data_IF_842483711475
#
_entry.id   IF_842483711475
#
_cell.length_a   1.000
_cell.length_b   1.000
_cell.length_c   1.000
_cell.angle_alpha   90.00
_cell.angle_beta   90.00
_cell.angle_gamma   90.00
#
_symmetry.space_group_name_H-M   'P 1'
#
loop_
_entity.id
_entity.type
_entity.pdbx_description
1 polymer ?
#
# COMPACT_ATOMS: atom_id res chain seq x y z
N UNK A 1 -44.14 40.96 35.26
CA UNK A 1 -43.80 39.94 34.54
C UNK A 1 -42.56 39.40 33.85
N UNK A 2 -41.64 39.02 34.07
CA UNK A 2 -40.74 37.81 34.43
C UNK A 2 -39.73 38.11 34.35
N UNK A 3 -38.86 37.79 35.09
CA UNK A 3 -37.58 37.25 35.39
C UNK A 3 -37.26 36.44 35.04
N UNK A 4 -36.94 36.49 33.34
CA UNK A 4 -36.13 35.38 33.28
C UNK A 4 -34.27 35.60 32.99
N UNK A 5 -34.02 35.57 33.94
CA UNK A 5 -32.33 35.70 33.80
C UNK A 5 -31.88 34.76 34.62
N UNK A 6 -30.52 34.43 34.46
CA UNK A 6 -29.51 33.51 35.01
C UNK A 6 -29.09 32.08 34.93
N UNK A 7 -30.82 31.28 34.72
CA UNK A 7 -30.86 29.82 34.83
C UNK A 7 -30.12 28.86 33.28
N UNK A 8 -30.60 29.80 32.54
CA UNK A 8 -30.46 29.01 31.08
C UNK A 8 -28.76 29.28 30.77
N UNK A 9 -27.85 30.23 31.24
CA UNK A 9 -26.36 30.31 31.25
C UNK A 9 -25.63 29.43 32.24
N UNK A 10 -26.45 28.98 33.54
CA UNK A 10 -25.54 28.12 34.34
C UNK A 10 -26.10 26.30 34.18
N UNK A 11 -27.12 27.03 33.15
CA UNK A 11 -27.31 25.02 32.60
C UNK A 11 -26.35 24.58 31.89
N UNK A 12 -26.36 25.28 30.74
CA UNK A 12 -25.17 25.81 29.08
C UNK A 12 -23.34 25.59 30.08
N UNK A 13 -23.46 26.49 31.54
CA UNK A 13 -22.09 26.42 31.80
C UNK A 13 -21.59 24.74 32.60
N UNK A 14 -22.96 24.00 32.74
CA UNK A 14 -22.70 23.01 33.90
C UNK A 14 -22.72 22.24 32.45
N UNK A 15 -23.37 22.22 31.39
CA UNK A 15 -23.37 21.13 30.65
C UNK A 15 -21.56 21.14 29.82
N UNK A 16 -21.20 22.70 29.85
CA UNK A 16 -20.08 22.64 29.14
C UNK A 16 -18.79 22.32 30.25
N UNK A 17 -18.67 22.62 31.63
CA UNK A 17 -18.12 21.85 32.84
C UNK A 17 -18.24 19.99 33.04
N UNK A 18 -19.22 19.55 32.22
CA UNK A 18 -19.36 18.30 32.57
C UNK A 18 -18.67 17.70 31.05
N UNK A 19 -18.50 18.60 30.26
CA UNK A 19 -17.26 17.79 28.80
C UNK A 19 -16.19 18.11 29.17
N UNK A 20 -15.77 19.30 29.98
CA UNK A 20 -14.15 19.54 30.45
C UNK A 20 -13.72 18.01 31.83
N UNK A 21 -14.77 17.28 32.17
CA UNK A 21 -14.46 16.31 32.70
C UNK A 21 -14.12 14.58 32.44
N UNK A 22 -14.70 15.36 30.68
CA UNK A 22 -14.44 13.66 30.08
C UNK A 22 -12.65 13.55 29.71
N UNK A 23 -11.51 14.60 30.21
CA UNK A 23 -10.10 14.80 30.06
C UNK A 23 -9.40 14.20 31.32
N UNK A 24 -9.84 13.53 32.04
CA UNK A 24 -10.07 12.91 33.30
C UNK A 24 -9.57 11.22 33.07
N UNK A 25 -10.32 10.74 32.03
CA UNK A 25 -10.64 9.59 31.34
C UNK A 25 -9.55 8.67 30.47
N UNK A 26 -8.32 9.60 30.24
CA UNK A 26 -7.32 9.13 29.46
C UNK A 26 -6.26 9.00 30.14
N UNK A 27 -6.40 8.57 31.62
CA UNK A 27 -5.13 7.97 32.87
C UNK A 27 -6.14 6.35 32.95
N UNK A 28 -6.58 5.88 31.90
CA UNK A 28 -6.70 4.25 32.60
C UNK A 28 -5.28 4.24 32.46
N UNK A 29 -4.56 4.33 33.67
CA UNK A 29 -3.78 2.98 33.93
C UNK A 29 -3.81 1.92 33.56
N UNK A 30 -3.84 1.54 32.06
CA UNK A 30 -3.63 -0.29 31.47
C UNK A 30 -2.25 -0.61 32.40
N UNK A 31 -2.61 -1.60 33.00
CA UNK A 31 -1.10 -2.64 33.19
C UNK A 31 -0.32 -2.48 31.89
N UNK A 32 0.22 -1.18 31.17
CA UNK A 32 1.50 -1.69 30.17
C UNK A 32 2.39 -2.17 30.90
N UNK A 33 2.66 -3.15 30.10
CA UNK A 33 3.98 -3.87 30.76
C UNK A 33 5.07 -2.90 30.88
N UNK A 34 6.01 -2.39 32.18
CA UNK A 34 6.88 -1.81 31.26
C UNK A 34 8.45 -2.62 31.15
N UNK A 35 8.51 -2.25 29.77
CA UNK A 35 9.72 -2.54 28.97
C UNK A 35 10.67 -1.59 29.94
N UNK A 36 11.98 -2.48 29.83
CA UNK A 36 13.36 -2.01 29.95
C UNK A 36 14.14 -1.68 28.63
N UNK A 37 14.03 -2.16 27.73
CA UNK A 37 14.15 -2.13 26.35
C UNK A 37 13.32 -1.97 24.81
N UNK A 38 14.01 -1.05 24.58
CA UNK A 38 12.63 -1.24 23.36
C UNK A 38 13.69 -0.80 22.01
N UNK A 39 12.94 -1.38 20.50
CA UNK A 39 12.95 -1.74 19.63
C UNK A 39 12.77 -0.50 18.57
N UNK A 40 13.88 0.11 18.14
CA UNK A 40 13.53 1.66 17.24
C UNK A 40 13.31 0.92 15.90
N UNK A 41 12.04 1.65 15.41
CA UNK A 41 11.53 0.74 13.40
C UNK A 41 11.52 2.54 12.87
N UNK A 42 12.18 2.92 11.72
CA UNK A 42 11.66 4.05 11.60
C UNK A 42 10.56 4.20 10.73
N UNK A 43 9.74 4.90 10.19
CA UNK A 43 8.59 5.13 9.33
C UNK A 43 8.08 6.09 8.81
N UNK A 44 8.67 5.78 7.55
CA UNK A 44 8.61 7.04 6.10
C UNK A 44 7.60 7.48 5.73
N UNK A 45 6.70 8.72 5.62
CA UNK A 45 5.76 8.72 4.80
C UNK A 45 5.81 10.27 4.32
N UNK A 46 4.96 10.37 3.79
CA UNK A 46 5.09 11.99 2.87
C UNK A 46 3.42 13.16 3.70
N UNK A 47 3.72 13.68 4.40
CA UNK A 47 2.51 14.00 5.23
C UNK A 47 2.23 15.86 4.29
N UNK A 48 2.98 16.18 2.96
CA UNK A 48 3.32 17.58 2.46
C UNK A 48 2.16 17.26 1.56
N UNK A 49 1.61 16.33 0.67
CA UNK A 49 0.86 16.35 -0.35
C UNK A 49 -0.56 15.55 -0.28
N UNK A 50 -0.41 14.78 1.02
CA UNK A 50 -1.47 13.95 1.36
C UNK A 50 -1.64 13.54 2.55
N UNK A 51 -1.98 14.76 3.34
CA UNK A 51 -1.94 14.52 4.83
C UNK A 51 -2.89 13.39 5.75
N UNK A 52 -3.86 13.72 5.15
CA UNK A 52 -5.20 12.17 5.58
C UNK A 52 -4.22 10.91 5.39
N UNK A 53 -4.34 10.54 3.96
CA UNK A 53 -4.00 9.13 3.72
C UNK A 53 -2.20 9.21 4.14
N UNK A 54 -1.43 9.75 4.36
CA UNK A 54 -0.31 9.29 5.15
C UNK A 54 0.14 9.50 6.70
N UNK A 55 -1.04 10.02 6.83
CA UNK A 55 -1.11 9.56 8.18
C UNK A 55 -1.98 8.60 8.72
N UNK A 56 -2.70 8.40 7.73
CA UNK A 56 -3.66 6.67 7.64
C UNK A 56 -2.30 5.70 7.99
N UNK A 57 -1.06 5.91 6.50
CA UNK A 57 -0.05 4.60 6.80
C UNK A 57 0.49 4.60 8.19
N UNK A 58 1.01 5.90 8.53
CA UNK A 58 1.74 5.72 9.97
C UNK A 58 0.99 4.83 11.07
N UNK A 59 -0.62 5.54 11.03
CA UNK A 59 -1.43 5.17 12.17
C UNK A 59 -2.10 3.55 11.81
N UNK A 60 -1.77 2.65 10.85
CA UNK A 60 -2.01 1.66 10.42
C UNK A 60 -0.36 0.98 11.22
N UNK A 61 0.90 1.22 10.78
CA UNK A 61 2.12 0.74 11.83
C UNK A 61 2.14 0.76 13.10
N UNK A 62 1.33 2.30 13.58
CA UNK A 62 0.90 2.28 14.84
C UNK A 62 0.26 1.53 15.59
N UNK A 63 -1.31 1.23 14.93
CA UNK A 63 -1.88 0.18 15.50
C UNK A 63 -1.40 -1.21 16.02
N UNK A 64 -0.54 -1.59 15.08
CA UNK A 64 0.01 -2.74 15.01
C UNK A 64 0.95 -2.78 16.36
N UNK A 65 1.88 -1.88 16.39
CA UNK A 65 2.73 -1.89 17.52
C UNK A 65 2.29 -1.56 18.78
N UNK A 66 1.29 -1.27 18.83
CA UNK A 66 0.27 -0.91 20.55
C UNK A 66 0.08 -2.26 20.69
N UNK A 67 -0.80 -2.70 19.40
CA UNK A 67 -0.99 -4.04 19.79
C UNK A 67 -0.18 -5.38 20.45
N UNK A 68 0.77 -5.29 19.49
CA UNK A 68 1.97 -6.13 19.91
C UNK A 68 2.76 -5.28 21.17
N UNK A 69 2.58 -4.17 21.53
CA UNK A 69 3.05 -4.04 22.94
C UNK A 69 1.71 -4.18 24.31
N UNK A 70 1.06 -3.89 24.00
CA UNK A 70 -0.12 -4.31 24.69
C UNK A 70 -0.25 -5.92 25.16
N UNK A 71 0.44 -6.60 24.07
CA UNK A 71 0.21 -8.17 24.07
C UNK A 71 1.73 -8.52 24.79
N UNK A 72 2.54 -7.81 25.10
CA UNK A 72 3.94 -8.44 26.31
C UNK A 72 5.02 -8.27 25.36
N UNK A 73 5.16 -7.44 23.99
CA UNK A 73 6.09 -7.14 22.92
C UNK A 73 6.83 -8.51 22.70
N UNK A 74 7.69 -8.13 22.29
CA UNK A 74 8.78 -9.61 21.48
C UNK A 74 9.26 -10.02 22.76
N UNK A 75 9.87 -11.17 22.78
CA UNK A 75 10.30 -11.93 24.02
C UNK A 75 11.73 -12.24 23.16
N UNK A 76 13.33 -11.88 23.52
CA UNK A 76 14.08 -11.99 22.51
C UNK A 76 15.12 -12.02 24.09
N UNK A 77 16.12 -13.59 24.01
CA UNK A 77 16.84 -14.02 25.02
C UNK A 77 16.24 -13.73 26.33
N UNK A 78 15.26 -13.80 27.15
CA UNK A 78 14.77 -13.74 27.71
C UNK A 78 14.25 -12.59 28.21
N UNK A 79 14.47 -11.43 27.51
CA UNK A 79 13.97 -10.06 27.95
C UNK A 79 13.31 -9.77 26.99
N UNK A 80 12.22 -8.71 28.03
CA UNK A 80 10.80 -8.53 27.24
C UNK A 80 11.34 -6.72 26.22
N UNK A 81 10.53 -6.59 24.79
CA UNK A 81 11.26 -5.49 24.12
C UNK A 81 9.28 -4.71 23.57
N UNK A 82 9.34 -3.48 23.67
CA UNK A 82 8.56 -3.30 23.30
C UNK A 82 9.49 -2.50 21.51
N UNK A 83 8.17 -1.99 20.34
CA UNK A 83 8.63 -1.50 19.54
C UNK A 83 7.89 0.04 19.35
N UNK A 84 8.92 0.88 19.55
CA UNK A 84 9.50 2.40 19.25
C UNK A 84 8.97 2.67 17.57
N UNK A 85 8.01 3.67 17.60
CA UNK A 85 8.10 4.04 16.13
C UNK A 85 8.29 5.15 16.11
N UNK A 86 9.65 5.59 14.86
CA UNK A 86 10.47 6.98 15.06
C UNK A 86 9.70 7.61 13.69
N UNK A 87 9.11 8.38 13.27
CA UNK A 87 8.43 8.90 12.15
C UNK A 87 9.49 9.90 11.43
N UNK A 88 9.48 9.78 10.06
CA UNK A 88 9.92 10.89 9.59
C UNK A 88 9.17 10.98 8.21
N UNK A 89 9.34 12.67 7.40
CA UNK A 89 8.48 12.88 6.71
C UNK A 89 9.63 13.31 5.16
N UNK A 90 9.39 12.45 4.43
CA UNK A 90 9.96 12.30 3.03
C UNK A 90 9.74 13.51 2.24
N UNK A 91 8.32 14.31 2.56
CA UNK A 91 7.90 15.49 1.70
C UNK A 91 7.91 15.01 0.44
N UNK A 92 7.42 13.66 -0.06
CA UNK A 92 7.98 12.84 -1.87
C UNK A 92 8.68 13.08 -2.36
N UNK A 93 9.46 13.60 -1.93
CA UNK A 93 11.35 13.89 -2.59
C UNK A 93 12.49 12.86 -2.51
N UNK A 94 12.72 12.51 -3.31
CA UNK A 94 14.04 11.65 -3.08
C UNK A 94 14.56 11.99 -2.83
N UNK A 95 15.70 13.56 -2.46
CA UNK A 95 16.70 13.81 -1.53
C UNK A 95 16.13 13.70 0.32
N UNK A 96 15.15 14.53 0.18
CA UNK A 96 14.59 14.37 1.58
C UNK A 96 14.25 13.02 2.56
N UNK A 97 14.31 11.94 1.40
CA UNK A 97 13.63 10.69 1.47
C UNK A 97 15.50 9.84 2.38
N UNK A 98 16.37 10.35 1.27
CA UNK A 98 18.15 9.90 1.54
C UNK A 98 18.18 10.57 2.86
N UNK A 99 18.20 12.04 3.16
CA UNK A 99 18.52 12.79 4.43
C UNK A 99 17.51 12.11 5.68
N UNK A 100 16.49 11.91 5.42
CA UNK A 100 15.34 11.63 6.79
C UNK A 100 15.99 9.13 6.81
N UNK A 101 16.40 9.10 5.84
CA UNK A 101 17.30 7.54 6.17
C UNK A 101 18.32 8.00 7.05
N UNK A 102 19.61 8.62 6.37
CA UNK A 102 20.66 9.20 6.91
C UNK A 102 20.53 9.73 8.74
N UNK A 103 18.82 10.09 8.84
CA UNK A 103 18.88 10.87 10.47
C UNK A 103 18.43 9.37 11.02
N UNK A 104 17.62 8.75 10.71
CA UNK A 104 17.17 7.37 11.15
C UNK A 104 18.44 6.50 11.18
N UNK A 105 19.38 6.05 10.49
CA UNK A 105 20.87 5.48 10.46
C UNK A 105 21.71 5.93 12.13
N UNK A 106 21.68 7.52 11.78
CA UNK A 106 22.61 8.08 12.81
C UNK A 106 21.48 7.82 14.52
N UNK A 107 20.14 7.67 14.33
CA UNK A 107 19.58 7.36 15.68
C UNK A 107 19.90 6.03 16.21
N UNK A 108 20.41 5.04 15.09
CA UNK A 108 20.43 3.31 15.63
C UNK A 108 19.18 2.87 15.31
N UNK A 109 18.32 3.22 14.17
CA UNK A 109 17.33 2.63 13.37
C UNK A 109 18.27 1.31 12.53
N UNK A 110 17.84 0.24 12.91
CA UNK A 110 18.57 -0.72 11.39
C UNK A 110 17.05 -1.35 10.82
N UNK A 111 15.39 -0.93 10.68
CA UNK A 111 14.57 -1.28 10.45
C UNK A 111 13.86 -0.19 9.82
N UNK A 112 13.33 -0.19 8.41
CA UNK A 112 12.67 1.37 7.70
C UNK A 112 11.26 0.49 7.47
N UNK A 113 10.11 1.27 7.28
CA UNK A 113 9.17 0.87 6.93
C UNK A 113 8.44 2.25 6.07
N UNK A 114 8.28 1.65 5.12
CA UNK A 114 8.09 3.10 3.96
C UNK A 114 9.41 2.75 2.83
N UNK A 115 8.90 3.88 2.13
CA UNK A 115 8.38 5.36 1.79
C UNK A 115 7.29 4.70 1.14
N UNK A 116 6.39 5.69 0.90
CA UNK A 116 5.05 6.30 0.05
C UNK A 116 5.25 5.61 -1.56
N UNK A 117 6.28 6.65 -1.97
CA UNK A 117 6.92 6.68 -3.31
C UNK A 117 7.45 5.86 -3.69
N UNK A 118 7.58 5.37 -5.13
CA UNK A 118 8.53 4.60 -6.11
C UNK A 118 9.73 5.35 -6.08
N UNK A 119 9.61 6.50 -5.91
CA UNK A 119 10.99 7.30 -6.63
C UNK A 119 11.32 7.57 -5.17
N UNK A 120 10.53 7.94 -4.69
CA UNK A 120 11.49 7.83 -2.98
C UNK A 120 12.41 6.49 -2.77
N UNK A 121 11.21 5.64 -2.60
CA UNK A 121 11.74 4.15 -2.38
C UNK A 121 13.08 3.36 -2.71
N UNK A 122 13.25 3.84 -3.90
CA UNK A 122 14.65 3.45 -4.96
C UNK A 122 15.51 4.50 -4.43
N UNK A 123 15.80 5.53 -4.27
CA UNK A 123 17.12 5.77 -3.60
C UNK A 123 17.41 5.71 -2.04
N UNK A 124 16.10 5.64 -1.11
CA UNK A 124 16.48 4.76 0.06
C UNK A 124 16.68 3.76 0.12
N UNK A 125 15.99 2.37 -0.81
CA UNK A 125 17.03 0.95 -0.87
C UNK A 125 17.97 1.08 -1.11
N UNK A 126 18.45 1.92 -1.92
CA UNK A 126 20.38 2.11 -2.00
C UNK A 126 20.60 2.04 -0.93
N UNK A 127 20.97 3.59 -0.07
CA UNK A 127 21.30 3.60 1.30
C UNK A 127 21.07 2.46 2.39
N UNK A 128 19.91 1.53 2.05
CA UNK A 128 19.63 1.03 3.25
C UNK A 128 20.62 -0.27 2.95
N UNK A 129 20.63 -0.54 1.50
CA UNK A 129 21.77 -1.96 1.11
C UNK A 129 23.14 -1.32 1.55
N UNK A 130 23.35 -0.07 1.38
CA UNK A 130 24.48 0.21 1.93
C UNK A 130 25.22 0.18 3.57
N UNK A 131 24.21 0.02 4.49
CA UNK A 131 23.90 0.23 5.56
C UNK A 131 23.84 -1.17 6.31
N UNK A 132 23.50 -1.82 5.74
CA UNK A 132 22.58 -2.95 5.97
C UNK A 132 21.36 -2.87 6.98
N UNK A 133 20.57 -2.00 6.52
CA UNK A 133 19.34 -1.56 7.32
C UNK A 133 17.88 -2.70 5.93
N UNK A 134 17.45 -2.75 6.65
CA UNK A 134 16.09 -3.66 6.13
C UNK A 134 15.27 -2.66 5.80
N UNK A 135 14.78 -2.92 4.90
CA UNK A 135 13.24 -1.63 4.23
C UNK A 135 12.52 -2.24 3.87
N UNK A 136 11.21 -2.32 4.72
CA UNK A 136 9.82 -2.75 4.11
C UNK A 136 8.85 -1.58 3.54
N UNK A 137 8.45 -1.16 2.41
CA UNK A 137 7.92 -0.37 1.65
C UNK A 137 6.61 -1.04 1.73
N UNK A 138 5.30 -0.30 2.06
CA UNK A 138 3.95 -0.51 2.16
C UNK A 138 2.84 -0.30 0.92
N UNK A 139 3.65 0.93 0.25
CA UNK A 139 3.20 1.22 -0.77
C UNK A 139 3.57 1.76 -2.81
N UNK A 140 5.43 1.50 -2.07
CA UNK A 140 6.04 1.62 -3.62
C UNK A 140 5.99 0.39 -4.23
N UNK A 141 5.20 0.31 -5.76
CA UNK A 141 5.23 -0.66 -6.20
C UNK A 141 6.14 -1.22 -7.60
N UNK A 142 6.72 -0.09 -7.44
CA UNK A 142 8.16 -0.22 -9.26
C UNK A 142 8.45 -1.39 -9.25
N UNK A 143 8.59 -1.92 -10.32
CA UNK A 143 9.20 -3.29 -10.34
C UNK A 143 10.49 -3.38 -9.60
N UNK A 144 11.72 -1.99 -10.34
CA UNK A 144 12.82 -1.83 -9.57
C UNK A 144 13.13 -2.23 -8.42
N UNK A 145 12.57 -2.27 -7.27
CA UNK A 145 12.63 -2.70 -6.01
C UNK A 145 12.78 -4.16 -6.28
N UNK A 146 12.39 -5.13 -6.84
CA UNK A 146 12.30 -6.80 -7.13
C UNK A 146 13.94 -7.08 -7.79
N UNK A 147 14.49 -6.22 -8.75
CA UNK A 147 15.29 -6.62 -8.86
C UNK A 147 16.68 -5.66 -8.97
N UNK A 148 17.12 -5.52 -7.46
CA UNK A 148 17.63 -4.84 -6.82
C UNK A 148 19.09 -5.40 -6.33
N UNK A 149 20.22 -5.40 -6.60
CA UNK A 149 21.50 -6.83 -5.79
C UNK A 149 21.06 -5.94 -4.23
N UNK A 150 19.61 -6.67 -3.40
CA UNK A 150 19.68 -6.41 -2.42
C UNK A 150 20.30 -7.06 -0.90
N UNK A 151 21.14 -7.71 -1.09
CA UNK A 151 21.12 -8.22 -0.26
C UNK A 151 20.11 -9.19 0.66
N UNK A 152 18.64 -9.36 -0.11
CA UNK A 152 17.49 -8.93 0.71
C UNK A 152 17.27 -9.02 1.59
N UNK A 153 17.45 -7.28 1.71
CA UNK A 153 16.94 -6.01 2.62
C UNK A 153 16.31 -5.39 2.14
N UNK A 154 15.51 -5.50 1.00
CA UNK A 154 14.65 -5.03 0.74
C UNK A 154 12.88 -5.42 0.52
N UNK A 155 12.12 -5.47 1.26
CA UNK A 155 10.91 -5.85 0.85
C UNK A 155 9.89 -5.14 0.72
N UNK A 156 8.74 -5.75 0.32
CA UNK A 156 7.17 -4.71 0.50
C UNK A 156 6.31 -5.43 1.20
N UNK A 157 5.07 -4.94 1.33
CA UNK A 157 3.66 -5.45 1.89
C UNK A 157 3.07 -5.36 0.81
N UNK A 158 2.72 -4.08 0.03
CA UNK A 158 2.11 -4.29 -1.20
C UNK A 158 2.79 -4.84 -2.37
N UNK A 159 2.00 -5.33 -3.29
CA UNK A 159 1.84 -6.21 -4.12
C UNK A 159 3.28 -5.26 -5.75
N UNK A 160 3.84 -6.04 -6.47
CA UNK A 160 4.70 -5.93 -7.26
C UNK A 160 3.77 -5.50 -8.75
N UNK A 161 3.91 -4.25 -9.21
CA UNK A 161 3.57 -3.76 -10.67
C UNK A 161 4.38 -4.87 -11.68
N UNK A 162 5.09 -5.44 -11.52
CA UNK A 162 5.74 -6.25 -12.38
C UNK A 162 4.20 -7.50 -12.68
N UNK A 163 3.89 -7.48 -11.41
CA UNK A 163 2.92 -8.72 -11.54
C UNK A 163 1.66 -8.13 -12.50
N UNK A 164 1.06 -6.86 -11.88
CA UNK A 164 -0.13 -6.10 -12.41
C UNK A 164 0.57 -5.88 -14.24
N UNK A 165 1.32 -5.80 -14.46
CA UNK A 165 1.72 -5.64 -15.48
C UNK A 165 1.75 -6.17 -16.86
N UNK A 166 2.08 -7.70 -16.43
CA UNK A 166 2.09 -8.56 -17.01
C UNK A 166 0.87 -9.21 -17.08
N UNK A 167 0.05 -9.96 -15.82
CA UNK A 167 -1.07 -10.10 -16.33
C UNK A 167 -2.36 -9.07 -16.85
N UNK A 168 -1.88 -7.76 -16.68
CA UNK A 168 -3.18 -6.64 -17.20
C UNK A 168 -2.85 -7.08 -18.92
N UNK A 169 -1.53 -7.33 -19.80
CA UNK A 169 -1.16 -7.31 -20.86
C UNK A 169 -1.68 -8.74 -21.56
N UNK A 170 -1.34 -9.64 -20.73
CA UNK A 170 -1.77 -10.93 -20.92
C UNK A 170 -3.71 -11.20 -20.91
N UNK A 171 -4.10 -10.51 -19.85
CA UNK A 171 -5.57 -10.55 -20.40
C UNK A 171 -5.99 -9.87 -21.43
N UNK A 172 -5.77 -8.35 -21.52
CA UNK A 172 -6.12 -7.36 -22.92
C UNK A 172 -5.56 -8.33 -23.81
N UNK A 173 -4.74 -9.38 -24.47
CA UNK A 173 -4.17 -9.88 -25.87
C UNK A 173 -5.00 -11.21 -25.78
N UNK A 174 -4.96 -11.93 -24.62
CA UNK A 174 -5.43 -13.65 -24.73
C UNK A 174 -6.68 -13.69 -24.65
N UNK A 175 -7.56 -12.80 -23.70
CA UNK A 175 -8.78 -12.83 -23.00
C UNK A 175 -9.70 -11.63 -23.52
N UNK A 176 -9.01 -10.68 -24.33
CA UNK A 176 -9.79 -9.54 -24.68
C UNK A 176 -9.76 -9.46 -26.25
N UNK A 177 -8.23 -10.37 -26.76
CA UNK A 177 -8.58 -10.54 -28.14
C UNK A 177 -7.92 -9.01 -28.85
N UNK A 178 -7.31 -8.21 -28.17
CA UNK A 178 -6.89 -6.73 -28.24
C UNK A 178 -5.53 -7.25 -29.23
N UNK A 179 -5.43 -6.54 -29.97
CA UNK A 179 -4.20 -6.84 -30.61
C UNK A 179 -2.81 -5.06 -30.91
N UNK A 180 -4.21 -3.73 -30.92
CA UNK A 180 -3.34 -2.75 -30.75
C UNK A 180 -3.79 -1.87 -29.66
N UNK A 181 -2.73 -1.27 -28.77
CA UNK A 181 -3.01 -0.56 -28.02
C UNK A 181 -2.09 1.12 -27.77
N UNK A 182 -2.52 1.35 -27.19
CA UNK A 182 -1.66 3.17 -26.54
C UNK A 182 -1.46 3.08 -25.40
N UNK A 183 -0.28 3.84 -24.98
CA UNK A 183 -0.62 3.89 -23.13
C UNK A 183 -0.07 5.41 -23.35
N UNK A 184 -0.58 5.86 -22.24
CA UNK A 184 -0.92 7.17 -21.26
C UNK A 184 0.18 6.90 -20.29
N UNK A 185 0.92 7.25 -19.49
CA UNK A 185 1.40 6.80 -18.42
C UNK A 185 2.00 8.64 -17.64
N UNK A 186 2.48 7.95 -16.18
CA UNK A 186 3.33 9.33 -15.63
C UNK A 186 4.58 9.38 -15.63
N UNK A 187 5.16 10.40 -15.95
CA UNK A 187 6.47 10.67 -15.90
C UNK A 187 7.91 10.49 -14.61
N UNK A 188 7.01 9.45 -13.89
CA UNK A 188 8.19 9.53 -12.48
C UNK A 188 8.27 7.50 -12.26
N UNK A 189 8.74 7.24 -11.67
CA UNK A 189 9.44 5.56 -11.44
C UNK A 189 8.35 4.77 -11.46
N UNK A 190 7.13 5.24 -10.57
CA UNK A 190 6.13 4.39 -10.67
C UNK A 190 5.86 4.13 -12.00
N UNK A 191 5.12 5.26 -12.96
CA UNK A 191 4.61 5.28 -14.10
C UNK A 191 5.27 4.20 -15.35
N UNK A 192 6.57 5.27 -15.19
CA UNK A 192 7.55 4.21 -16.02
C UNK A 192 7.54 2.76 -16.01
N UNK A 193 7.87 2.50 -14.44
CA UNK A 193 8.16 1.17 -14.40
C UNK A 193 7.04 0.17 -14.84
N UNK A 194 5.39 0.53 -14.48
CA UNK A 194 4.49 0.14 -14.43
C UNK A 194 4.58 -0.29 -16.34
N UNK A 195 4.45 1.21 -16.60
CA UNK A 195 4.03 1.02 -18.42
C UNK A 195 4.87 0.64 -19.26
N UNK A 196 6.57 0.34 -18.49
CA UNK A 196 6.85 -0.20 -19.62
C UNK A 196 7.11 -2.10 -19.15
N UNK A 197 6.86 -2.52 -18.22
CA UNK A 197 6.47 -4.15 -18.20
C UNK A 197 4.92 -4.21 -18.94
N UNK A 198 3.97 -3.23 -19.05
CA UNK A 198 2.68 -3.49 -20.03
C UNK A 198 3.49 -3.59 -21.09
N UNK A 199 4.07 -2.86 -21.61
CA UNK A 199 4.70 -2.47 -23.24
C UNK A 199 5.43 -3.57 -23.49
N UNK A 200 6.37 -4.24 -22.49
CA UNK A 200 7.39 -5.25 -23.29
C UNK A 200 6.29 -6.66 -23.42
N UNK A 201 5.68 -6.98 -22.22
CA UNK A 201 4.37 -8.22 -22.24
C UNK A 201 3.52 -8.00 -23.50
N UNK A 202 2.86 -6.99 -23.78
CA UNK A 202 1.93 -6.82 -24.37
C UNK A 202 2.63 -7.23 -25.78
N UNK A 203 3.64 -6.59 -26.13
CA UNK A 203 4.71 -7.00 -27.70
C UNK A 203 4.87 -8.46 -27.98
N UNK A 204 5.37 -8.69 -26.75
CA UNK A 204 6.19 -10.01 -26.50
C UNK A 204 4.62 -11.60 -27.22
N UNK A 205 4.06 -10.80 -26.60
CA UNK A 205 2.50 -11.87 -27.18
C UNK A 205 2.46 -11.48 -28.53
N UNK A 206 3.04 -10.75 -29.17
CA UNK A 206 2.46 -10.27 -30.32
C UNK A 206 1.27 -8.78 -30.47
N UNK A 207 1.20 -8.44 -29.67
CA UNK A 207 0.19 -6.96 -29.58
C UNK A 207 1.57 -5.56 -30.42
N UNK A 208 0.76 -4.68 -30.49
CA UNK A 208 1.48 -3.69 -31.20
C UNK A 208 1.04 -2.49 -30.35
N UNK A 209 2.10 -1.97 -29.25
CA UNK A 209 1.91 -0.20 -29.35
C UNK A 209 1.91 0.65 -30.12
N UNK A 210 0.92 1.52 -30.57
CA UNK A 210 1.25 2.36 -31.56
C UNK A 210 1.37 3.47 -30.92
N UNK A 211 0.69 4.25 -29.51
CA UNK A 211 2.05 5.38 -29.04
C UNK A 211 2.00 5.10 -27.40
N UNK A 212 3.13 5.41 -26.80
CA UNK A 212 3.65 5.74 -25.71
C UNK A 212 3.97 6.66 -25.21
N UNK A 213 3.13 7.67 -24.85
CA UNK A 213 3.11 8.77 -23.93
C UNK A 213 3.46 8.86 -22.57
N UNK A 214 4.24 10.12 -22.23
CA UNK A 214 4.13 10.22 -20.23
C UNK A 214 3.21 11.38 -20.92
N UNK A 215 3.51 11.84 -19.35
CA UNK A 215 2.74 13.22 -19.06
C UNK A 215 3.64 13.94 -17.44
N UNK A 216 3.92 14.66 -17.61
CA UNK A 216 4.61 15.22 -15.94
C UNK A 216 3.82 14.87 -14.87
N UNK A 217 4.65 13.65 -14.28
CA UNK A 217 4.45 13.57 -12.69
C UNK A 217 4.26 13.93 -11.91
N UNK A 218 4.60 15.78 -12.00
CA UNK A 218 4.66 16.70 -10.94
C UNK A 218 3.68 17.75 -10.94
N UNK A 219 2.63 17.79 -11.85
CA UNK A 219 1.85 18.86 -12.24
C UNK A 219 1.28 19.33 -10.78
N UNK A 220 1.07 20.44 -10.09
CA UNK A 220 0.75 20.47 -8.96
C UNK A 220 -1.11 20.97 -9.26
N UNK A 221 -1.52 21.27 -10.37
CA UNK A 221 -3.34 21.11 -11.00
C UNK A 221 -3.27 20.68 -12.40
N UNK A 222 -2.98 19.67 -12.15
CA UNK A 222 -3.83 18.64 -13.51
C UNK A 222 -4.60 19.35 -13.81
N UNK A 223 -5.87 19.82 -13.60
CA UNK A 223 -7.54 20.16 -13.74
C UNK A 223 -7.02 21.44 -14.76
N UNK A 224 -5.66 22.25 -14.93
CA UNK A 224 -5.67 23.20 -15.61
C UNK A 224 -4.53 22.77 -16.19
N UNK A 225 -3.68 21.49 -16.27
CA UNK A 225 -3.12 21.24 -17.23
C UNK A 225 -3.77 21.34 -18.50
N UNK A 226 -2.81 21.28 -19.65
CA UNK A 226 -3.70 21.58 -21.45
C UNK A 226 -2.76 20.11 -22.10
N UNK A 227 -3.34 18.60 -21.85
CA UNK A 227 -3.41 17.58 -22.11
C UNK A 227 -3.31 17.81 -23.99
N UNK A 228 -3.53 18.38 -24.36
CA UNK A 228 -3.47 18.32 -26.01
C UNK A 228 -2.44 17.82 -26.75
N UNK A 229 -1.41 17.66 -26.35
CA UNK A 229 -0.58 17.63 -26.92
C UNK A 229 -0.54 15.55 -26.85
N UNK A 230 -0.27 15.61 -25.63
CA UNK A 230 -0.46 14.10 -25.33
C UNK A 230 -1.31 13.22 -25.47
N UNK A 231 -2.39 13.64 -25.37
CA UNK A 231 -3.94 12.50 -25.59
C UNK A 231 -4.00 13.14 -27.38
N UNK A 232 -3.80 13.98 -28.19
CA UNK A 232 -3.60 14.06 -29.80
C UNK A 232 -2.84 13.12 -30.20
N UNK A 233 -1.33 12.83 -29.73
CA UNK A 233 -0.29 11.96 -29.95
C UNK A 233 -0.60 10.57 -29.26
N UNK A 234 -1.42 10.30 -28.48
CA UNK A 234 -1.89 9.15 -27.95
C UNK A 234 -2.56 8.71 -29.09
N UNK A 235 -3.97 9.35 -30.02
CA UNK A 235 -4.96 9.05 -30.54
C UNK A 235 -4.82 9.54 -32.27
N UNK A 236 -3.25 9.60 -32.22
CA UNK A 236 -2.76 9.48 -33.62
C UNK A 236 -3.30 8.20 -34.65
N UNK A 237 -2.86 7.22 -33.78
CA UNK A 237 -3.75 6.03 -34.43
C UNK A 237 -5.10 5.49 -34.26
N UNK A 238 -5.91 4.92 -34.25
CA UNK A 238 -6.98 3.85 -33.87
C UNK A 238 -6.61 2.71 -33.10
N UNK A 239 -6.73 2.52 -31.71
CA UNK A 239 -6.55 1.22 -30.88
C UNK A 239 -7.51 0.86 -30.83
N UNK A 240 -7.57 -0.51 -30.47
CA UNK A 240 -8.24 -1.52 -29.47
C UNK A 240 -8.41 -1.09 -28.01
N UNK A 241 -7.32 -0.48 -27.56
CA UNK A 241 -7.22 -0.61 -25.74
C UNK A 241 -5.98 0.85 -25.50
N UNK A 242 -6.55 1.76 -24.29
CA UNK A 242 -5.64 2.81 -24.27
C UNK A 242 -5.65 2.39 -22.83
N UNK A 243 -4.15 2.05 -22.35
CA UNK A 243 -3.67 1.80 -21.17
C UNK A 243 -3.66 3.85 -20.23
N UNK A 244 -3.73 3.73 -18.97
CA UNK A 244 -3.76 4.88 -18.53
C UNK A 244 -2.92 4.33 -17.09
N UNK A 245 -1.68 4.98 -16.69
CA UNK A 245 -0.99 4.53 -15.78
C UNK A 245 -0.81 6.05 -15.07
N UNK A 246 -1.79 6.26 -13.92
CA UNK A 246 -1.85 7.41 -13.05
C UNK A 246 -2.29 6.81 -11.90
N UNK A 247 -2.35 8.07 -11.01
CA UNK A 247 -2.48 8.11 -9.54
C UNK A 247 -4.31 8.29 -9.51
N UNK A 248 -4.76 6.98 -8.43
CA UNK A 248 -6.17 7.58 -8.14
C UNK A 248 -6.76 9.05 -8.54
N UNK A 249 -6.20 10.20 -7.67
CA UNK A 249 -6.36 11.09 -7.73
C UNK A 249 -6.51 12.06 -8.90
N UNK A 250 -6.11 11.57 -9.62
CA UNK A 250 -5.71 11.99 -11.85
C UNK A 250 -6.93 11.04 -13.03
N UNK A 251 -7.28 9.92 -11.99
CA UNK A 251 -7.96 9.28 -13.48
C UNK A 251 -8.99 10.43 -13.85
N UNK A 252 -9.61 10.39 -12.97
CA UNK A 252 -11.00 11.50 -13.07
C UNK A 252 -10.74 12.58 -14.13
N UNK A 253 -9.69 12.80 -13.67
CA UNK A 253 -8.78 14.28 -14.81
C UNK A 253 -9.12 13.67 -15.82
N UNK A 254 -8.13 13.20 -16.18
CA UNK A 254 -7.77 12.49 -17.44
C UNK A 254 -8.58 11.65 -18.05
N UNK A 255 -9.64 10.89 -17.65
CA UNK A 255 -10.24 10.41 -18.53
C UNK A 255 -11.65 11.39 -18.78
N UNK A 256 -11.95 12.72 -18.19
CA UNK A 256 -12.55 13.50 -18.59
C UNK A 256 -11.92 14.23 -19.85
N UNK A 257 -10.59 15.06 -19.86
CA UNK A 257 -9.74 15.06 -20.81
C UNK A 257 -9.67 14.45 -21.78
N UNK A 258 -9.68 12.86 -21.85
CA UNK A 258 -9.91 12.19 -22.81
C UNK A 258 -10.92 11.98 -24.05
N UNK A 259 -12.11 11.97 -22.88
CA UNK A 259 -13.50 12.18 -23.49
C UNK A 259 -13.99 13.35 -24.33
N UNK A 260 -13.01 13.92 -23.74
CA UNK A 260 -13.34 16.07 -24.10
C UNK A 260 -12.45 16.39 -25.53
N UNK A 261 -11.53 15.31 -25.90
CA UNK A 261 -10.41 15.58 -26.86
C UNK A 261 -11.70 15.51 -28.07
N UNK A 262 -11.58 15.85 -29.27
CA UNK A 262 -11.79 16.23 -30.75
C UNK A 262 -11.45 14.67 -31.33
N UNK A 263 -10.55 14.59 -31.31
CA UNK A 263 -10.05 13.00 -32.10
C UNK A 263 -10.44 11.88 -31.45
N UNK A 264 -10.63 11.99 -30.02
CA UNK A 264 -11.50 10.75 -29.25
C UNK A 264 -12.82 10.89 -29.84
N UNK A 265 -13.62 12.00 -29.75
CA UNK A 265 -14.63 11.99 -30.11
C UNK A 265 -15.14 11.48 -31.43
N UNK A 266 -13.91 11.86 -32.72
CA UNK A 266 -14.19 11.89 -33.83
C UNK A 266 -14.01 10.09 -34.31
N UNK A 267 -13.62 9.08 -33.02
CA UNK A 267 -13.56 7.76 -33.40
C UNK A 267 -14.90 6.88 -33.09
N UNK A 268 -14.81 6.12 -34.79
CA UNK A 268 -16.30 5.17 -34.57
C UNK A 268 -16.26 4.39 -33.84
N UNK A 269 -14.97 4.22 -33.18
CA UNK A 269 -14.94 2.50 -32.17
C UNK A 269 -14.26 3.04 -31.43
N UNK A 270 -14.54 3.64 -30.15
CA UNK A 270 -14.00 3.98 -28.52
C UNK A 270 -13.11 2.89 -28.63
N UNK A 271 -11.75 2.72 -28.04
CA UNK A 271 -11.24 2.08 -27.36
C UNK A 271 -11.61 2.06 -25.59
N UNK A 272 -10.87 0.50 -25.46
CA UNK A 272 -11.17 -0.07 -24.26
C UNK A 272 -10.44 0.93 -23.04
N UNK A 273 -11.01 1.05 -22.14
CA UNK A 273 -9.31 2.20 -21.17
C UNK A 273 -9.24 0.71 -20.08
N UNK A 274 -8.34 0.40 -19.89
CA UNK A 274 -7.28 -0.37 -18.99
C UNK A 274 -6.50 0.47 -17.67
N UNK A 275 -7.32 0.50 -16.60
CA UNK A 275 -6.77 0.68 -15.47
C UNK A 275 -6.04 0.54 -14.75
N UNK A 276 -4.79 0.62 -14.08
CA UNK A 276 -3.48 0.54 -12.78
C UNK A 276 -4.73 0.14 -11.64
N UNK A 277 -3.47 -0.88 -11.06
CA UNK A 277 -3.64 -1.10 -9.57
C UNK A 277 -3.80 0.09 -8.68
N UNK A 278 -4.81 0.58 -7.39
CA UNK A 278 -4.84 1.88 -6.41
C UNK A 278 -5.58 2.66 -6.76
N UNK A 279 -6.30 2.08 -8.25
CA UNK A 279 -7.86 2.97 -8.65
C UNK A 279 -8.84 2.69 -7.52
N UNK A 280 -9.80 3.74 -7.32
CA UNK A 280 -10.97 3.48 -6.19
C UNK A 280 -12.06 3.64 -7.63
N UNK A 281 -13.03 2.38 -7.89
CA UNK A 281 -13.73 2.29 -8.68
C UNK A 281 -15.00 2.86 -8.14
N UNK A 282 -15.80 3.23 -6.77
CA UNK A 282 -15.96 3.86 -6.39
C UNK A 282 -16.37 5.91 -6.65
N UNK A 283 -14.91 6.14 -6.45
CA UNK A 283 -14.42 7.60 -6.65
C UNK A 283 -14.46 7.55 -8.47
N UNK A 284 -14.34 7.10 -9.07
CA UNK A 284 -14.01 6.71 -10.59
C UNK A 284 -15.58 6.53 -10.92
N UNK A 285 -16.70 6.17 -9.83
CA UNK A 285 -17.66 6.07 -10.48
C UNK A 285 -18.91 7.55 -10.13
N UNK A 286 -18.09 7.85 -9.37
CA UNK A 286 -18.36 9.63 -8.90
C UNK A 286 -17.78 10.82 -9.62
N UNK A 287 -16.69 10.48 -10.12
CA UNK A 287 -16.12 11.73 -10.81
C UNK A 287 -16.16 11.79 -12.36
N UNK A 288 -16.09 10.69 -12.99
CA UNK A 288 -15.41 10.61 -14.14
C UNK A 288 -16.13 10.68 -14.77
N UNK A 289 -16.46 10.58 -16.01
CA UNK A 289 -17.61 10.83 -17.07
C UNK A 289 -18.47 9.65 -17.27
N UNK A 290 -19.76 9.55 -17.11
CA UNK A 290 -20.96 8.42 -17.21
C UNK A 290 -20.61 7.89 -18.96
N UNK A 291 -20.21 8.37 -20.12
CA UNK A 291 -19.74 7.87 -21.22
C UNK A 291 -18.71 7.32 -21.30
N UNK A 292 -17.92 6.94 -19.93
CA UNK A 292 -16.45 6.48 -20.02
C UNK A 292 -17.18 4.97 -19.23
N UNK A 293 -17.50 5.25 -18.54
CA UNK A 293 -17.49 3.72 -17.54
C UNK A 293 -17.98 2.44 -17.70
N UNK A 294 -18.84 2.68 -18.76
CA UNK A 294 -18.68 1.06 -19.59
C UNK A 294 -17.54 1.00 -20.27
N UNK A 295 -16.70 1.49 -20.51
CA UNK A 295 -15.67 1.21 -21.59
C UNK A 295 -14.26 1.16 -20.51
N UNK A 296 -14.49 0.97 -18.75
CA UNK A 296 -13.44 1.08 -18.63
C UNK A 296 -13.41 -0.19 -17.68
N UNK A 297 -11.88 -0.29 -17.92
CA UNK A 297 -11.49 -1.98 -16.99
C UNK A 297 -10.22 -1.62 -16.02
N UNK A 298 -9.93 -2.13 -15.40
CA UNK A 298 -8.75 -2.11 -14.20
C UNK A 298 -7.80 -3.63 -13.81
N UNK A 299 -7.13 -3.41 -13.08
CA UNK A 299 -6.49 -4.23 -12.21
C UNK A 299 -6.70 -3.91 -10.52
N UNK A 300 -7.03 -4.88 -10.10
CA UNK A 300 -6.52 -4.77 -8.35
C UNK A 300 -6.54 -6.09 -7.59
N UNK A 301 -5.44 -5.98 -6.59
CA UNK A 301 -5.55 -7.04 -5.82
C UNK A 301 -6.83 -7.21 -4.82
N UNK A 302 -7.25 -8.59 -5.17
CA UNK A 302 -8.35 -8.94 -3.97
C UNK A 302 -7.96 -9.36 -2.92
N UNK A 303 -9.21 -8.95 -1.79
CA UNK A 303 -8.96 -9.28 -0.16
C UNK A 303 -10.39 -9.30 -0.14
N UNK A 304 -11.47 -9.84 -0.91
CA UNK A 304 -12.71 -10.34 -0.57
C UNK A 304 -12.47 -11.61 0.45
N UNK A 305 -13.71 -11.86 1.22
CA UNK A 305 -13.73 -12.30 2.47
C UNK A 305 -12.54 -12.36 3.35
N UNK A 306 -11.64 -11.33 3.26
CA UNK A 306 -10.52 -11.38 4.08
C UNK A 306 -11.34 -10.94 5.90
N UNK A 307 -11.33 -11.62 6.62
CA UNK A 307 -12.15 -10.99 7.92
C UNK A 307 -10.96 -10.58 8.86
N UNK A 308 -9.46 -11.00 8.40
CA UNK A 308 -8.31 -9.91 9.29
C UNK A 308 -8.45 -8.08 8.46
N UNK A 309 -9.00 -7.65 7.55
CA UNK A 309 -9.00 -6.32 6.90
C UNK A 309 -10.17 -6.31 8.07
N UNK A 310 -11.37 -6.69 8.18
CA UNK A 310 -12.34 -6.80 9.40
C UNK A 310 -12.40 -6.22 10.49
N UNK A 311 -11.17 -6.95 11.27
CA UNK A 311 -10.78 -6.65 12.50
C UNK A 311 -10.12 -5.51 12.88
N UNK A 312 -8.69 -5.54 11.40
CA UNK A 312 -8.17 -4.61 11.61
C UNK A 312 -8.84 -3.32 11.46
N UNK A 313 -9.73 -2.73 10.60
CA UNK A 313 -10.74 -1.88 9.83
C UNK A 313 -11.54 -1.06 11.61
N UNK A 314 -12.18 -2.40 12.31
CA UNK A 314 -12.94 -2.14 13.10
C UNK A 314 -11.96 -1.33 14.56
N UNK A 315 -11.21 -2.40 14.94
CA UNK A 315 -9.45 -1.55 15.80
C UNK A 315 -9.37 -0.28 15.45
N UNK A 316 -9.18 0.17 14.06
CA UNK A 316 -8.19 1.03 13.38
C UNK A 316 -9.52 2.11 13.92
N UNK A 317 -10.43 2.04 13.32
CA UNK A 317 -12.08 2.96 14.01
C UNK A 317 -11.55 3.21 15.24
N UNK A 318 -11.93 2.40 16.05
CA UNK A 318 -12.16 2.54 17.66
C UNK A 318 -10.39 3.07 18.40
N UNK A 319 -10.13 3.19 17.41
CA UNK A 319 -8.57 3.48 18.28
C UNK A 319 -8.11 4.91 17.63
N UNK A 320 -9.05 5.37 16.71
CA UNK A 320 -8.17 6.71 15.98
C UNK A 320 -9.76 7.38 15.36
N UNK A 321 -10.30 6.85 15.56
CA UNK A 321 -12.11 7.30 15.18
C UNK A 321 -12.31 7.26 13.88
N UNK A 322 -11.80 7.21 13.02
CA UNK A 322 -12.04 7.04 11.17
C UNK A 322 -11.61 6.00 10.63
N UNK A 323 -12.03 5.95 8.96
CA UNK A 323 -11.80 4.72 8.47
C UNK A 323 -10.33 4.90 8.28
N UNK A 324 -9.50 3.10 8.08
CA UNK A 324 -8.30 3.63 7.21
C UNK A 324 -8.31 3.68 5.85
N UNK A 325 -7.70 4.39 5.10
CA UNK A 325 -7.36 4.71 4.20
C UNK A 325 -6.08 3.49 3.09
N UNK A 326 -6.01 3.50 1.97
CA UNK A 326 -5.77 2.51 1.00
C UNK A 326 -4.01 2.72 1.54
N UNK A 327 -3.49 1.34 1.50
CA UNK A 327 -2.25 0.87 2.00
C UNK A 327 -1.70 1.23 3.61
N UNK A 328 -2.94 1.34 4.69
CA UNK A 328 -2.64 1.42 5.71
C UNK A 328 -2.63 -0.12 6.46
N UNK A 329 -3.26 -0.87 5.63
CA UNK A 329 -3.26 -2.60 5.96
C UNK A 329 -1.80 -3.03 5.75
N UNK A 330 -0.98 -2.65 4.51
CA UNK A 330 0.19 -2.67 4.32
C UNK A 330 0.95 -2.56 5.21
N UNK A 331 1.25 -1.45 5.89
CA UNK A 331 2.15 -0.36 6.79
C UNK A 331 1.57 -1.64 8.51
N UNK A 332 0.49 -1.89 8.35
CA UNK A 332 0.23 -2.39 9.47
C UNK A 332 1.00 -4.43 9.89
N UNK A 333 0.49 -4.63 8.62
CA UNK A 333 0.82 -6.26 8.19
C UNK A 333 2.59 -5.96 8.49
N UNK A 334 3.62 -5.14 7.85
CA UNK A 334 4.52 -4.85 7.61
C UNK A 334 5.35 -5.02 9.04
N UNK A 335 4.65 -4.48 10.46
CA UNK A 335 4.99 -4.18 11.50
C UNK A 335 5.22 -5.87 11.94
N UNK A 336 4.07 -6.61 11.84
CA UNK A 336 3.62 -7.64 12.39
C UNK A 336 4.28 -8.82 11.86
N UNK A 337 4.77 -9.04 10.07
CA UNK A 337 5.85 -9.60 9.64
C UNK A 337 7.13 -9.41 10.18
N UNK A 338 7.92 -8.18 10.36
CA UNK A 338 9.30 -7.59 11.08
C UNK A 338 8.88 -8.53 12.27
N UNK A 339 7.97 -7.89 13.38
CA UNK A 339 7.67 -8.42 14.70
C UNK A 339 8.10 -10.24 14.74
N UNK A 340 7.40 -11.32 13.79
CA UNK A 340 7.65 -12.17 13.97
C UNK A 340 8.65 -12.76 13.56
N UNK A 341 9.15 -12.30 12.49
CA UNK A 341 10.47 -12.71 11.84
C UNK A 341 11.88 -12.93 13.63
N UNK A 342 11.70 -11.42 13.97
CA UNK A 342 12.90 -11.08 15.20
C UNK A 342 12.31 -11.95 16.32
N UNK A 343 11.47 -12.06 16.36
CA UNK A 343 10.95 -13.35 17.50
C UNK A 343 11.60 -14.73 17.29
N UNK A 344 11.06 -14.92 16.12
CA UNK A 344 11.39 -16.58 15.21
C UNK A 344 12.86 -16.68 15.46
N UNK A 345 13.62 -15.43 15.13
CA UNK A 345 15.35 -15.44 14.66
C UNK A 345 15.76 -15.09 16.28
N UNK A 346 15.25 -14.82 17.30
CA UNK A 346 15.70 -14.47 18.71
C UNK A 346 16.35 -13.08 18.37
N UNK A 347 16.62 -12.43 17.58
CA UNK A 347 17.55 -11.15 16.46
C UNK A 347 16.94 -10.35 16.62
N UNK A 348 17.38 -9.05 16.94
CA UNK A 348 17.37 -7.90 16.56
C UNK A 348 17.96 -7.55 15.03
N UNK A 349 19.06 -8.08 14.79
CA UNK A 349 19.72 -8.13 13.19
C UNK A 349 19.29 -8.17 12.05
N UNK A 350 18.91 -7.46 11.66
CA UNK A 350 18.13 -7.61 10.21
C UNK A 350 18.40 -8.60 9.45
N UNK A 351 20.04 -8.97 8.93
CA UNK A 351 20.62 -9.99 8.27
C UNK A 351 20.50 -11.51 9.04
N UNK A 352 19.79 -11.26 10.68
CA UNK A 352 19.39 -12.75 11.30
C UNK A 352 18.22 -12.75 10.27
N UNK A 353 17.41 -12.24 10.90
CA UNK A 353 15.78 -12.13 10.90
C UNK A 353 15.06 -12.37 9.71
N UNK A 354 15.96 -11.74 8.47
CA UNK A 354 15.45 -11.56 7.56
C UNK A 354 14.91 -13.03 6.92
N UNK A 355 15.80 -14.10 6.97
CA UNK A 355 15.73 -15.01 6.50
C UNK A 355 14.10 -16.05 6.80
N UNK A 356 13.32 -15.32 7.90
CA UNK A 356 12.26 -16.10 8.49
C UNK A 356 11.53 -15.24 8.11
N UNK A 357 11.15 -14.26 7.27
CA UNK A 357 10.10 -13.28 6.70
C UNK A 357 9.32 -14.23 5.51
N UNK A 358 9.97 -14.87 5.26
CA UNK A 358 9.16 -16.21 4.09
C UNK A 358 8.50 -16.95 4.80
N UNK A 359 9.79 -17.82 6.02
CA UNK A 359 9.02 -18.47 6.95
C UNK A 359 7.12 -18.46 7.52
N UNK A 360 7.20 -17.33 7.96
CA UNK A 360 6.28 -16.90 9.37
C UNK A 360 5.20 -16.12 8.08
N UNK A 361 5.14 -15.99 6.53
CA UNK A 361 4.27 -15.64 6.28
C UNK A 361 3.18 -16.94 5.25
N UNK A 362 3.81 -18.04 5.34
CA UNK A 362 2.95 -18.96 4.47
C UNK A 362 3.47 -19.23 3.47
N UNK A 363 5.06 -19.34 2.79
CA UNK A 363 4.96 -19.53 1.44
C UNK A 363 5.58 -20.59 1.17
N UNK A 364 4.79 -21.52 0.57
CA UNK A 364 5.03 -22.94 0.34
C UNK A 364 6.28 -23.59 -0.17
N UNK A 365 6.62 -22.78 -1.12
CA UNK A 365 8.18 -22.50 -1.87
C UNK A 365 9.42 -23.07 -1.13
N UNK A 366 9.05 -21.79 0.23
CA UNK A 366 10.45 -22.01 1.41
C UNK A 366 10.12 -22.62 2.57
N UNK A 367 8.77 -23.49 2.58
CA UNK A 367 8.12 -24.41 3.28
C UNK A 367 9.46 -25.55 3.39
N UNK A 368 10.96 -25.84 4.03
CA UNK A 368 11.14 -27.12 4.15
C UNK A 368 10.41 -28.41 4.30
N UNK A 369 10.09 -29.48 4.32
CA UNK A 369 9.54 -30.42 4.27
C UNK A 369 8.86 -30.66 5.98
N UNK A 370 9.43 -29.90 6.86
CA UNK A 370 9.13 -30.19 8.47
C UNK A 370 7.89 -29.19 8.28
N UNK A 371 7.60 -27.85 7.60
CA UNK A 371 7.18 -27.07 7.88
C UNK A 371 5.07 -27.18 7.36
N UNK A 372 4.98 -28.56 6.96
CA UNK A 372 4.03 -28.92 6.35
C UNK A 372 2.80 -28.36 7.28
N UNK A 373 2.88 -28.28 8.22
CA UNK A 373 1.98 -27.68 9.49
C UNK A 373 2.45 -26.73 10.33
N UNK A 374 1.90 -25.43 8.99
CA UNK A 374 1.73 -24.18 10.01
C UNK A 374 0.63 -24.19 10.31
N UNK A 375 0.50 -22.85 11.78
CA UNK A 375 -0.38 -22.71 12.46
C UNK A 375 -0.72 -21.33 11.95
N UNK A 376 -2.36 -21.09 11.08
CA UNK A 376 -2.67 -19.95 10.95
C UNK A 376 -2.59 -18.91 12.42
N UNK A 377 -1.63 -18.30 11.91
CA UNK A 377 -1.92 -17.11 13.02
C UNK A 377 -2.79 -15.35 12.50
N UNK A 378 -3.79 -14.80 12.87
CA UNK A 378 -4.72 -13.79 12.08
C UNK A 378 -3.72 -12.34 12.90
N UNK A 379 -4.43 -11.12 12.59
CA UNK A 379 -4.35 -9.89 12.97
C UNK A 379 -4.63 -9.99 14.50
N UNK A 380 -4.15 -8.83 15.11
CA UNK A 380 -4.33 -8.70 16.85
C UNK A 380 -4.52 -9.91 17.49
N UNK A 381 -3.36 -11.20 17.23
CA UNK A 381 -3.25 -12.14 17.64
C UNK A 381 -1.69 -12.68 18.03
N UNK A 382 -0.87 -11.29 18.02
CA UNK A 382 0.39 -11.66 18.67
C UNK A 382 0.72 -12.36 19.92
N UNK A 383 0.04 -12.66 20.77
CA UNK A 383 0.70 -13.38 21.73
C UNK A 383 0.60 -14.53 21.37
N UNK A 384 -0.43 -15.42 20.71
CA UNK A 384 -0.36 -16.46 20.04
C UNK A 384 0.53 -16.96 19.41
N UNK A 385 0.70 -16.29 18.73
CA UNK A 385 2.10 -16.27 17.45
C UNK A 385 2.90 -16.56 18.10
N UNK A 386 3.26 -15.08 19.13
CA UNK A 386 4.46 -15.76 20.07
C UNK A 386 4.85 -16.83 20.13
N UNK A 387 3.55 -17.46 21.10
CA UNK A 387 3.78 -18.84 22.09
C UNK A 387 3.89 -20.15 20.98
N UNK A 388 3.20 -20.28 19.66
CA UNK A 388 3.75 -20.79 18.64
C UNK A 388 4.72 -20.67 18.31
N UNK A 389 5.76 -19.40 18.08
CA UNK A 389 7.09 -19.55 17.52
C UNK A 389 8.01 -19.96 18.86
N UNK A 390 7.75 -19.36 20.65
CA UNK A 390 8.19 -19.77 21.79
C UNK A 390 8.48 -21.63 21.71
N UNK A 391 7.15 -22.30 21.20
CA UNK A 391 7.28 -23.76 20.83
C UNK A 391 8.42 -24.24 20.47
N UNK A 392 8.81 -23.74 18.91
CA UNK A 392 9.79 -24.09 17.92
C UNK A 392 8.71 -24.39 16.36
N UNK A 393 7.57 -24.12 16.84
CA UNK A 393 6.23 -24.52 15.67
C UNK A 393 6.80 -23.16 14.64
N UNK A 394 6.10 -23.91 13.38
CA UNK A 394 5.91 -22.44 12.45
C UNK A 394 4.82 -21.83 12.85
N UNK A 395 4.16 -20.51 11.79
CA UNK A 395 3.38 -19.89 12.25
C UNK A 395 3.09 -19.50 10.30
N UNK A 396 1.82 -19.46 10.00
CA UNK A 396 1.60 -18.02 8.71
C UNK A 396 0.84 -17.52 9.45
N UNK A 397 1.49 -16.32 9.35
CA UNK A 397 0.67 -15.21 9.14
C UNK A 397 0.43 -14.73 8.16
N UNK A 398 -1.67 -14.22 8.22
CA UNK A 398 -2.45 -13.83 7.36
C UNK A 398 -3.02 -12.26 8.00
N UNK A 399 -2.41 -11.23 7.17
CA UNK A 399 -2.48 -9.76 7.43
C UNK A 399 -3.69 -8.87 6.81
N UNK A 400 -4.25 -8.10 7.37
CA UNK A 400 -5.20 -7.16 7.10
C UNK A 400 -4.73 -6.92 5.89
N UNK A 401 -4.39 -6.81 5.31
CA UNK A 401 -4.03 -6.99 3.49
C UNK A 401 -4.24 -7.63 2.73
N UNK A 402 -3.91 -9.24 3.56
CA UNK A 402 -4.74 -10.60 3.03
C UNK A 402 -3.43 -11.55 3.14
N UNK A 403 -3.24 -12.55 2.20
CA UNK A 403 -1.86 -13.40 3.01
C UNK A 403 -0.77 -12.46 2.19
N UNK A 404 0.20 -12.46 2.98
CA UNK A 404 2.13 -11.78 2.60
C UNK A 404 2.92 -13.10 2.10
N UNK A 405 2.48 -13.90 1.60
CA UNK A 405 3.07 -14.88 0.72
C UNK A 405 4.48 -14.47 0.10
N UNK A 406 6.02 -14.25 0.71
CA UNK A 406 6.65 -13.30 0.21
C UNK A 406 7.64 -14.14 -0.71
N UNK A 407 7.52 -13.59 -2.00
CA UNK A 407 8.60 -14.54 -2.84
C UNK A 407 9.71 -14.36 -2.56
N UNK A 408 10.83 -15.08 -3.83
CA UNK A 408 12.29 -14.85 -3.89
C UNK A 408 12.61 -13.53 -3.52
N UNK A 409 11.96 -12.04 -4.63
CA UNK A 409 12.25 -10.97 -4.52
C UNK A 409 12.13 -9.93 -3.02
N UNK A 410 11.27 -10.88 -1.78
CA UNK A 410 10.90 -10.25 -1.14
C UNK A 410 9.29 -9.49 -1.38
N UNK A 411 8.42 -9.37 -2.76
CA UNK A 411 7.37 -9.35 -2.46
C UNK A 411 6.15 -10.42 -2.64
N UNK A 412 4.89 -10.07 -2.01
CA UNK A 412 3.96 -10.48 -1.61
C UNK A 412 3.19 -11.10 -2.78
N UNK A 413 2.89 -11.88 -2.95
CA UNK A 413 1.74 -13.03 -4.02
C UNK A 413 0.37 -12.70 -3.89
N UNK A 414 0.01 -11.38 -4.57
CA UNK A 414 -1.67 -11.59 -3.98
C UNK A 414 -2.43 -12.25 -5.03
N UNK A 415 -3.83 -12.56 -4.78
CA UNK A 415 -4.93 -12.77 -5.58
C UNK A 415 -5.02 -11.19 -6.39
N UNK A 416 -5.72 -11.70 -7.25
CA UNK A 416 -5.76 -10.47 -8.56
C UNK A 416 -7.08 -10.66 -8.98
N UNK A 417 -7.51 -9.33 -9.50
CA UNK A 417 -8.72 -9.53 -10.09
C UNK A 417 -8.89 -8.23 -11.04
N UNK A 418 -9.34 -8.40 -12.41
CA UNK A 418 -9.84 -7.69 -13.37
C UNK A 418 -11.21 -7.80 -12.96
N UNK A 419 -11.61 -6.22 -12.68
CA UNK A 419 -12.98 -5.42 -12.84
C UNK A 419 -13.12 -4.66 -13.62
N UNK A 420 -14.23 -3.95 -13.50
CA UNK A 420 -15.45 -3.29 -14.59
C UNK A 420 -16.16 -2.59 -13.89
N UNK A 421 -16.46 -1.68 -14.47
CA UNK A 421 -18.26 -0.40 -14.15
C UNK A 421 -19.19 -1.50 -14.97
N UNK A 422 -20.35 -2.18 -14.78
CA UNK A 422 -21.34 -2.07 -14.99
C UNK A 422 -22.55 -1.86 -14.09
N UNK A 423 -23.37 -0.82 -14.78
CA UNK A 423 -24.48 -0.34 -14.11
C UNK A 423 -24.50 0.70 -13.19
N UNK A 424 -23.27 1.35 -13.46
CA UNK A 424 -22.60 2.24 -12.29
C UNK A 424 -22.44 1.45 -11.16
N UNK A 425 -21.67 0.38 -11.04
CA UNK A 425 -21.88 -0.96 -9.58
C UNK A 425 -20.58 -0.98 -10.06
N UNK A 426 -19.28 -1.53 -9.82
CA UNK A 426 -18.11 -2.17 -9.81
C UNK A 426 -18.19 -3.70 -10.02
N UNK A 427 -17.69 -4.46 -10.59
CA UNK A 427 -18.07 -5.67 -10.82
C UNK A 427 -16.58 -6.36 -11.54
N UNK A 428 -16.48 -7.70 -10.56
CA UNK A 428 -15.38 -8.42 -10.76
C UNK A 428 -15.45 -9.33 -12.31
N UNK A 429 -14.61 -9.05 -12.77
CA UNK A 429 -14.86 -9.71 -14.27
C UNK A 429 -13.82 -11.21 -14.42
N UNK A 430 -12.57 -11.30 -13.53
CA UNK A 430 -11.98 -12.60 -13.91
C UNK A 430 -10.96 -12.61 -12.68
N UNK A 431 -10.24 -13.53 -12.22
CA UNK A 431 -9.45 -13.76 -10.92
C UNK A 431 -8.39 -13.97 -11.72
N UNK A 432 -7.07 -14.15 -10.47
CA UNK A 432 -5.61 -14.61 -11.17
C UNK A 432 -5.02 -14.74 -10.18
N UNK A 433 -3.80 -15.98 -9.61
CA UNK A 433 -3.62 -16.43 -8.33
C UNK A 433 -4.89 -17.21 -7.50
N UNK A 434 -3.92 -18.44 -7.07
CA UNK A 434 -4.78 -19.54 -6.53
C UNK A 434 -4.95 -19.36 -5.15
#
# INVERSE_FOLDING_TARGET
MIKLNNITYTLLAVLFLLILSSCEKLTEDYNKPEYENSIKIGVVGDVSVLREQVENMFFGAKLASEEINNSGGLELNGENYEIELIFKNSAGSADEGVKVTNELINEGVQIIIGPTFSSVAIEMAELCIENDILMMTYSATTPDLSFLNDKDLIWRTCPSDYTFGAISAQYCFDTLQYRSAAILYRDDRFGIGLSEIIKNNFIELGGRISNYVSFPGDIPDLSAYNFDYELNTLLKEQVDLIYIVAFNSEIAVLTNKLYNNALYQALEKKPTIFLNDGILAEELIANANPGFLRTIIGITSTNEENLNYGIYKTNYIKRFGFSPATYSEHSYDAVYCIAYAMQRANSLNPLNFINYLREISGTEQFANETLREQILINVNEFSIGKNVINKGESINYEGASGPINFDYHGDPIPKIVIWGIENNEFTEISYYGK
#
